data_IF_041070864815
#
_entry.id   IF_041070864815
#
_cell.length_a   1.000
_cell.length_b   1.000
_cell.length_c   1.000
_cell.angle_alpha   90.00
_cell.angle_beta   90.00
_cell.angle_gamma   90.00
#
_symmetry.space_group_name_H-M   'P 1'
#
loop_
_entity.id
_entity.type
_entity.pdbx_description
1 polymer ?
#
# COMPACT_ATOMS: atom_id res chain seq x y z
N UNK A 1 64.54 40.82 4.83
CA UNK A 1 63.22 41.51 3.42
C UNK A 1 63.28 40.07 2.64
N UNK A 2 63.51 38.88 2.49
CA UNK A 2 63.39 37.88 2.22
C UNK A 2 61.60 37.40 2.61
N UNK A 3 61.33 37.57 3.80
CA UNK A 3 59.77 36.70 4.48
C UNK A 3 58.90 37.63 3.58
N UNK A 4 59.34 39.15 3.93
CA UNK A 4 58.45 39.79 3.34
C UNK A 4 58.05 39.91 2.47
N UNK A 5 58.60 39.75 1.51
CA UNK A 5 58.80 39.64 -0.37
C UNK A 5 57.63 38.04 -0.73
N UNK A 6 57.72 37.35 0.24
CA UNK A 6 57.26 36.18 0.26
C UNK A 6 55.65 35.99 0.72
N UNK A 7 55.18 37.09 1.54
CA UNK A 7 54.07 37.55 2.24
C UNK A 7 53.66 38.45 1.02
N UNK A 8 53.86 39.44 0.50
CA UNK A 8 53.56 40.19 -0.51
C UNK A 8 53.09 39.01 -1.26
N UNK A 9 54.22 38.43 -2.09
CA UNK A 9 53.66 37.76 -3.27
C UNK A 9 52.06 36.81 -2.99
N UNK A 10 52.04 36.02 -1.62
CA UNK A 10 50.81 35.45 -1.51
C UNK A 10 49.54 35.90 -1.73
N UNK A 11 50.00 37.44 -1.00
CA UNK A 11 48.43 38.30 -1.13
C UNK A 11 48.22 39.20 -2.14
N UNK A 12 49.10 39.09 -3.19
CA UNK A 12 48.86 39.54 -4.38
C UNK A 12 48.35 38.84 -5.06
N UNK A 13 49.11 37.20 -5.03
CA UNK A 13 48.18 35.69 -5.40
C UNK A 13 46.60 35.45 -4.90
N UNK A 14 46.52 35.87 -3.62
CA UNK A 14 44.64 35.92 -3.27
C UNK A 14 43.92 37.01 -3.86
N UNK A 15 44.51 38.29 -4.16
CA UNK A 15 43.69 39.64 -4.90
C UNK A 15 43.15 39.44 -5.91
N UNK A 16 44.53 38.50 -6.76
CA UNK A 16 44.12 38.04 -8.11
C UNK A 16 43.04 36.91 -8.47
N UNK A 17 42.86 35.75 -7.53
CA UNK A 17 41.81 35.20 -7.29
C UNK A 17 40.63 35.90 -7.01
N UNK A 18 40.54 36.68 -6.60
CA UNK A 18 39.08 37.55 -6.03
C UNK A 18 38.79 37.86 -7.14
N UNK A 19 39.28 38.33 -7.64
CA UNK A 19 39.24 39.37 -9.32
C UNK A 19 38.17 38.47 -10.37
N UNK A 20 38.63 37.29 -10.64
CA UNK A 20 37.74 36.52 -11.53
C UNK A 20 36.87 35.70 -11.38
N UNK A 21 35.89 36.56 -10.08
CA UNK A 21 34.82 35.66 -9.57
C UNK A 21 33.65 37.14 -9.70
N UNK A 22 33.89 37.98 -10.88
CA UNK A 22 33.23 39.61 -11.07
C UNK A 22 32.84 39.87 -12.49
N UNK A 23 31.35 39.79 -12.67
CA UNK A 23 30.67 40.23 -13.65
C UNK A 23 30.78 39.82 -15.07
N UNK A 24 29.39 38.83 -15.28
CA UNK A 24 29.02 38.72 -16.57
C UNK A 24 27.17 39.33 -16.42
N UNK A 25 27.14 40.38 -15.94
CA UNK A 25 25.41 40.72 -15.94
C UNK A 25 24.88 40.35 -17.09
N UNK A 26 24.52 39.13 -17.86
CA UNK A 26 23.21 39.43 -18.11
C UNK A 26 22.29 39.37 -17.55
N UNK A 27 21.27 40.52 -17.92
CA UNK A 27 19.83 40.61 -17.30
C UNK A 27 19.53 39.38 -17.96
N UNK A 28 19.37 38.09 -16.81
CA UNK A 28 18.23 36.83 -17.15
C UNK A 28 17.09 37.31 -17.29
N UNK A 29 16.27 37.32 -17.77
CA UNK A 29 14.53 37.42 -17.96
C UNK A 29 13.93 36.59 -16.64
N UNK A 30 13.43 36.37 -15.76
CA UNK A 30 13.15 36.34 -14.51
C UNK A 30 12.96 34.39 -15.35
N UNK A 31 13.57 33.71 -14.87
CA UNK A 31 13.29 31.89 -14.83
C UNK A 31 13.06 32.17 -13.04
N UNK A 32 11.76 31.92 -13.14
CA UNK A 32 11.70 31.45 -12.10
C UNK A 32 12.27 30.15 -11.42
N UNK A 33 13.10 29.96 -10.25
CA UNK A 33 13.25 28.96 -9.86
C UNK A 33 12.37 27.53 -10.33
N UNK A 34 12.95 26.82 -11.12
CA UNK A 34 12.49 25.44 -11.69
C UNK A 34 11.74 24.91 -10.42
N UNK A 35 10.85 24.65 -9.66
CA UNK A 35 10.31 23.60 -8.64
C UNK A 35 10.50 22.30 -9.24
N UNK A 36 11.14 22.07 -8.69
CA UNK A 36 11.54 20.36 -9.09
C UNK A 36 10.57 19.90 -9.70
N UNK A 37 10.72 19.90 -11.31
CA UNK A 37 9.15 18.64 -11.57
C UNK A 37 9.02 17.09 -11.41
N UNK A 38 10.11 16.63 -10.34
CA UNK A 38 9.77 15.12 -9.64
C UNK A 38 9.55 15.36 -7.95
N UNK A 39 8.84 14.67 -7.14
CA UNK A 39 8.98 14.37 -6.04
C UNK A 39 9.53 13.36 -5.69
N UNK A 40 9.99 12.77 -4.38
CA UNK A 40 11.11 11.79 -4.23
C UNK A 40 10.29 10.94 -2.93
N UNK A 41 10.07 10.05 -3.20
CA UNK A 41 8.97 9.21 -2.16
C UNK A 41 10.14 7.99 -1.40
N UNK A 42 10.06 7.63 -0.03
CA UNK A 42 10.81 6.09 0.27
C UNK A 42 8.94 4.87 0.26
N UNK A 43 9.51 3.96 -0.21
CA UNK A 43 8.38 3.60 -0.38
C UNK A 43 8.62 2.04 0.71
N UNK A 44 7.62 1.08 1.14
CA UNK A 44 7.49 0.52 1.93
C UNK A 44 8.59 -0.87 2.03
N UNK A 45 9.38 -0.93 0.78
CA UNK A 45 10.38 -1.84 1.44
C UNK A 45 11.70 -0.92 1.57
N UNK A 46 11.70 0.30 1.82
CA UNK A 46 12.49 1.18 2.13
C UNK A 46 13.50 1.88 0.96
N UNK A 47 13.08 1.60 -0.72
CA UNK A 47 13.64 2.13 -1.64
C UNK A 47 13.20 3.66 -2.27
N UNK A 48 13.97 4.43 -1.91
CA UNK A 48 13.83 5.88 -2.52
C UNK A 48 13.56 5.96 -4.12
N UNK A 49 12.23 6.83 -4.05
CA UNK A 49 11.98 6.22 -5.40
C UNK A 49 11.93 7.72 -6.10
N UNK A 50 12.02 8.32 -7.29
CA UNK A 50 11.61 9.43 -7.73
C UNK A 50 10.90 9.60 -9.11
N UNK A 51 9.21 10.21 -8.87
CA UNK A 51 8.40 10.46 -10.03
C UNK A 51 8.52 11.62 -9.91
N UNK A 52 8.10 11.59 -11.10
CA UNK A 52 7.38 13.01 -11.70
C UNK A 52 6.49 13.55 -11.21
N UNK A 53 5.95 15.20 -11.01
CA UNK A 53 5.22 15.26 -10.35
C UNK A 53 3.61 15.40 -11.22
N UNK A 54 3.67 15.44 -11.75
CA UNK A 54 2.48 15.26 -12.75
C UNK A 54 2.20 13.92 -12.87
N UNK A 55 1.54 13.06 -11.94
CA UNK A 55 1.34 11.82 -12.17
C UNK A 55 0.06 11.18 -13.08
N UNK A 56 -0.60 11.15 -13.69
CA UNK A 56 -1.61 10.89 -14.66
C UNK A 56 -1.59 10.02 -14.97
N UNK A 57 -1.05 9.03 -15.01
CA UNK A 57 -0.97 7.49 -15.17
C UNK A 57 -0.81 6.72 -14.50
N UNK A 58 -1.38 6.07 -13.71
CA UNK A 58 -0.86 4.62 -12.60
C UNK A 58 -1.51 3.32 -13.02
N UNK A 59 -0.56 2.07 -12.29
CA UNK A 59 -0.47 1.01 -13.00
C UNK A 59 -0.65 0.14 -11.47
N UNK A 60 -1.32 -0.62 -11.52
CA UNK A 60 -1.37 -1.24 -10.19
C UNK A 60 -1.23 -2.73 -10.57
N UNK A 61 -0.18 -3.06 -9.93
CA UNK A 61 -0.11 -4.71 -10.76
C UNK A 61 -0.39 -5.47 -9.17
N UNK A 62 0.10 -5.98 -8.23
CA UNK A 62 -0.44 -7.28 -7.14
C UNK A 62 -0.56 -6.63 -6.04
N UNK A 63 -1.16 -5.37 -5.82
CA UNK A 63 -1.58 -5.40 -4.79
C UNK A 63 -2.86 -4.57 -4.71
N UNK A 64 -4.05 -5.66 -4.48
CA UNK A 64 -5.46 -5.97 -5.06
C UNK A 64 -6.09 -4.48 -4.34
N UNK A 65 -5.97 -4.13 -2.99
CA UNK A 65 -7.18 -3.04 -2.60
C UNK A 65 -6.44 -1.51 -3.00
N UNK A 66 -4.88 -1.58 -3.67
CA UNK A 66 -4.79 -0.14 -3.49
C UNK A 66 -5.61 0.43 -4.73
N UNK A 67 -6.34 0.13 -5.98
CA UNK A 67 -7.27 0.81 -6.75
C UNK A 67 -8.56 1.71 -5.98
N UNK A 68 -8.91 0.30 -5.07
CA UNK A 68 -9.72 1.48 -4.54
C UNK A 68 -9.13 2.66 -3.40
N UNK A 69 -8.44 2.10 -2.75
CA UNK A 69 -7.87 3.23 -2.26
C UNK A 69 -7.60 4.79 -2.67
N UNK A 70 -6.97 4.42 -4.07
CA UNK A 70 -6.33 5.69 -4.73
C UNK A 70 -7.50 6.20 -5.25
N UNK A 71 -8.81 5.38 -5.94
CA UNK A 71 -9.88 6.35 -6.22
C UNK A 71 -10.48 6.58 -5.48
N UNK A 72 -11.24 6.70 -3.79
CA UNK A 72 -11.53 7.12 -3.07
C UNK A 72 -10.48 8.58 -2.34
N UNK A 73 -8.82 8.25 -2.53
CA UNK A 73 -8.24 8.81 -2.64
C UNK A 73 -7.92 10.30 -3.36
N UNK A 74 -8.69 10.11 -4.47
CA UNK A 74 -8.27 11.22 -5.58
C UNK A 74 -9.86 11.85 -5.32
N UNK A 75 -10.95 11.08 -5.39
CA UNK A 75 -12.75 11.16 -5.33
C UNK A 75 -12.56 10.97 -7.34
N UNK A 76 -11.80 9.85 -7.45
CA UNK A 76 -12.14 9.43 -9.09
C UNK A 76 -11.21 8.59 -9.24
N UNK A 77 -11.46 7.15 -10.12
CA UNK A 77 -10.50 6.40 -10.59
C UNK A 77 -9.53 6.97 -12.38
N UNK A 78 -10.04 8.32 -12.70
CA UNK A 78 -9.78 8.59 -14.30
C UNK A 78 -8.16 8.14 -14.16
N UNK A 79 -7.35 8.31 -13.14
CA UNK A 79 -5.64 7.61 -13.18
C UNK A 79 -5.52 7.28 -13.32
N UNK A 80 -6.11 5.77 -12.79
CA UNK A 80 -5.89 4.41 -12.66
C UNK A 80 -6.15 3.74 -14.62
N UNK A 81 -4.96 3.52 -15.16
CA UNK A 81 -5.17 3.03 -16.21
C UNK A 81 -5.12 1.74 -16.83
N UNK A 82 -4.10 1.04 -15.32
CA UNK A 82 -4.20 -0.32 -15.14
C UNK A 82 -4.45 -1.06 -14.18
N UNK A 83 -4.89 -2.00 -13.69
CA UNK A 83 -4.86 -2.90 -12.67
C UNK A 83 -5.24 -4.73 -12.52
N UNK A 84 -4.89 -5.16 -11.88
CA UNK A 84 -4.95 -6.84 -12.05
C UNK A 84 -6.46 -7.15 -11.61
N UNK A 85 -6.71 -7.78 -12.49
CA UNK A 85 -7.97 -8.68 -12.74
C UNK A 85 -8.89 -9.14 -11.27
N UNK A 86 -8.08 -9.55 -10.48
CA UNK A 86 -8.91 -9.28 -8.64
C UNK A 86 -9.48 -8.22 -8.29
N UNK A 87 -8.80 -6.64 -8.55
CA UNK A 87 -9.37 -5.94 -8.50
C UNK A 87 -10.09 -5.53 -9.00
N UNK A 88 -10.31 -5.62 -10.14
CA UNK A 88 -11.17 -5.27 -11.14
C UNK A 88 -12.49 -5.98 -10.79
N UNK A 89 -12.43 -6.98 -10.38
CA UNK A 89 -13.49 -7.84 -10.26
C UNK A 89 -13.84 -7.01 -8.72
N UNK A 90 -13.28 -6.93 -7.94
CA UNK A 90 -13.86 -6.27 -7.05
C UNK A 90 -14.44 -5.04 -6.79
N UNK A 91 -14.19 -4.02 -8.03
CA UNK A 91 -14.77 -2.96 -8.30
C UNK A 91 -16.14 -3.20 -9.31
N UNK A 92 -16.17 -4.28 -9.68
CA UNK A 92 -17.56 -4.67 -10.58
C UNK A 92 -18.27 -4.79 -9.24
N UNK A 93 -18.23 -5.64 -8.40
CA UNK A 93 -18.94 -6.33 -7.41
C UNK A 93 -18.96 -5.43 -5.98
N UNK A 94 -19.22 -3.77 -5.94
CA UNK A 94 -19.26 -3.22 -4.77
C UNK A 94 -19.60 -2.07 -5.55
N UNK A 95 -20.22 -0.90 -4.48
CA UNK A 95 -20.06 0.22 -4.40
C UNK A 95 -19.21 0.79 -5.62
N UNK A 96 -17.71 0.53 -5.95
CA UNK A 96 -17.01 1.38 -6.14
C UNK A 96 -17.01 1.65 -7.88
N UNK A 97 -17.72 0.87 -8.26
CA UNK A 97 -18.13 1.01 -9.53
C UNK A 97 -19.36 2.31 -10.01
N UNK A 98 -19.99 1.97 -8.60
CA UNK A 98 -21.18 3.01 -8.93
C UNK A 98 -20.70 4.26 -8.49
N UNK A 99 -19.65 4.44 -7.34
CA UNK A 99 -19.42 6.02 -7.20
C UNK A 99 -17.85 6.58 -8.25
N UNK A 100 -16.93 5.66 -8.78
CA UNK A 100 -16.40 5.74 -9.67
C UNK A 100 -16.27 5.08 -11.27
N UNK A 101 -17.11 5.09 -11.78
CA UNK A 101 -17.38 4.36 -12.62
C UNK A 101 -16.29 4.23 -13.80
N UNK A 102 -15.29 5.37 -13.82
CA UNK A 102 -14.32 5.18 -14.58
C UNK A 102 -13.27 4.14 -14.45
N UNK A 103 -13.24 3.61 -13.48
CA UNK A 103 -12.50 2.69 -12.66
C UNK A 103 -12.47 1.45 -13.51
N UNK A 104 -13.65 1.14 -14.40
CA UNK A 104 -14.10 -0.24 -15.36
C UNK A 104 -13.71 0.17 -17.05
N UNK A 105 -12.49 1.24 -16.72
CA UNK A 105 -11.63 1.92 -18.21
C UNK A 105 -10.53 0.90 -18.27
N UNK A 106 -10.13 0.68 -16.87
CA UNK A 106 -8.62 0.24 -16.67
C UNK A 106 -8.40 -1.30 -17.24
N UNK A 107 -7.17 -1.45 -17.47
CA UNK A 107 -6.70 -2.51 -18.48
C UNK A 107 -6.69 -3.63 -17.77
N UNK A 108 -6.92 -4.93 -17.79
CA UNK A 108 -6.45 -5.77 -16.78
C UNK A 108 -5.21 -6.87 -17.12
N UNK A 109 -5.34 -6.64 -18.66
CA UNK A 109 -4.47 -8.02 -19.26
C UNK A 109 -2.88 -7.82 -19.39
N UNK A 110 -2.67 -6.72 -18.72
CA UNK A 110 -0.96 -6.95 -18.52
C UNK A 110 -0.62 -7.44 -17.62
N UNK A 111 -1.42 -8.62 -16.54
CA UNK A 111 -0.85 -8.93 -15.74
C UNK A 111 -1.91 -10.01 -15.17
N UNK A 112 -0.72 -11.07 -15.03
CA UNK A 112 -1.63 -12.76 -14.57
C UNK A 112 -1.09 -13.09 -13.69
N UNK A 113 -2.00 -13.42 -12.49
CA UNK A 113 -1.59 -13.05 -11.09
C UNK A 113 -0.69 -12.60 -10.51
N UNK A 114 0.74 -12.73 -10.60
CA UNK A 114 1.84 -11.78 -10.11
C UNK A 114 2.86 -11.80 -11.31
N UNK A 115 2.51 -12.21 -12.41
CA UNK A 115 3.87 -12.33 -13.43
C UNK A 115 3.34 -11.30 -14.32
N UNK A 116 3.95 -10.25 -15.06
CA UNK A 116 3.26 -9.05 -15.50
C UNK A 116 3.84 -8.91 -17.12
N UNK A 117 3.47 -8.67 -18.12
CA UNK A 117 4.07 -8.95 -19.63
C UNK A 117 4.18 -7.49 -19.92
N UNK A 118 5.56 -6.89 -19.70
CA UNK A 118 6.31 -6.13 -19.59
C UNK A 118 5.60 -5.08 -21.08
N UNK A 119 5.41 -5.54 -22.44
CA UNK A 119 4.98 -5.21 -23.04
C UNK A 119 3.87 -4.56 -23.34
N UNK A 120 2.43 -5.23 -22.42
CA UNK A 120 1.30 -4.88 -22.48
C UNK A 120 1.35 -3.49 -21.32
N UNK A 121 2.19 -3.54 -20.15
CA UNK A 121 2.57 -2.58 -19.58
C UNK A 121 3.00 -1.45 -20.08
N UNK A 122 4.22 -1.75 -20.81
CA UNK A 122 4.84 -0.36 -21.60
C UNK A 122 3.76 0.34 -22.36
N UNK A 123 2.55 -0.58 -23.23
CA UNK A 123 1.71 0.12 -24.03
C UNK A 123 0.65 1.22 -23.05
N UNK A 124 0.60 1.24 -21.45
CA UNK A 124 -0.32 1.67 -21.08
C UNK A 124 0.85 3.17 -20.56
N UNK A 125 2.19 3.33 -20.73
CA UNK A 125 3.00 3.95 -20.40
C UNK A 125 2.74 4.97 -19.14
N UNK A 126 2.98 4.08 -18.38
CA UNK A 126 2.31 4.56 -17.02
C UNK A 126 3.10 5.91 -16.15
N UNK A 127 3.20 6.66 -15.26
CA UNK A 127 4.36 7.25 -14.73
C UNK A 127 4.70 6.90 -13.52
N UNK A 128 3.66 5.96 -13.06
CA UNK A 128 4.21 4.97 -11.40
C UNK A 128 3.58 3.97 -11.58
N UNK A 129 4.22 3.23 -11.55
CA UNK A 129 3.59 1.52 -11.09
C UNK A 129 3.86 1.08 -9.54
N UNK A 130 2.47 0.60 -8.94
CA UNK A 130 2.51 0.14 -7.78
C UNK A 130 2.29 -1.55 -7.59
N UNK A 131 2.96 -1.95 -6.72
CA UNK A 131 3.61 -3.04 -6.76
C UNK A 131 3.55 -3.62 -5.06
N UNK A 132 3.32 -5.56 -4.69
CA UNK A 132 3.56 -6.05 -3.44
C UNK A 132 4.93 -5.61 -3.30
N UNK A 133 4.73 -5.14 -2.22
CA UNK A 133 6.21 -5.24 -1.21
C UNK A 133 6.73 -6.92 -1.03
N UNK A 134 6.03 -7.56 -0.92
CA UNK A 134 6.48 -9.15 -0.84
C UNK A 134 7.35 -9.54 -2.72
N UNK A 135 6.44 -9.21 -3.62
CA UNK A 135 7.61 -9.34 -4.48
C UNK A 135 8.58 -8.60 -5.57
N UNK A 136 9.74 -9.06 -4.86
CA UNK A 136 10.97 -8.52 -4.79
C UNK A 136 11.19 -8.79 -6.57
N UNK A 137 11.06 -9.86 -7.01
CA UNK A 137 11.35 -10.18 -8.04
C UNK A 137 10.45 -8.91 -9.76
N UNK A 138 9.15 -9.02 -9.15
CA UNK A 138 8.75 -8.21 -10.38
C UNK A 138 9.08 -6.23 -9.79
N UNK A 139 9.50 -5.95 -8.51
CA UNK A 139 10.01 -4.70 -8.57
C UNK A 139 11.66 -4.92 -8.98
N UNK A 140 12.28 -5.26 -8.85
CA UNK A 140 13.80 -5.72 -9.68
C UNK A 140 13.27 -5.70 -11.56
N UNK A 141 12.16 -6.26 -11.90
CA UNK A 141 12.10 -6.21 -13.23
C UNK A 141 11.53 -5.01 -13.38
N UNK A 142 10.79 -4.27 -12.83
CA UNK A 142 10.04 -2.81 -13.37
C UNK A 142 11.47 -1.56 -12.84
N UNK A 143 11.97 -1.55 -11.82
CA UNK A 143 13.23 -1.18 -11.93
C UNK A 143 14.23 -0.62 -13.12
N UNK A 144 14.65 -2.25 -12.98
CA UNK A 144 15.41 -2.56 -14.34
C UNK A 144 15.14 -1.62 -15.90
N UNK A 145 13.68 -1.81 -15.96
CA UNK A 145 12.97 -1.28 -17.22
C UNK A 145 12.42 0.52 -17.27
N UNK A 146 13.13 0.68 -16.23
CA UNK A 146 13.33 2.16 -15.51
C UNK A 146 11.95 2.75 -15.19
N UNK A 147 11.01 2.12 -14.90
CA UNK A 147 9.81 2.64 -14.29
C UNK A 147 9.69 2.90 -13.24
N UNK A 148 9.40 3.76 -12.46
CA UNK A 148 8.91 4.55 -10.99
C UNK A 148 8.29 3.25 -10.44
N UNK A 149 8.57 2.53 -9.51
CA UNK A 149 8.18 1.38 -9.04
C UNK A 149 8.17 1.57 -7.80
N UNK A 150 6.49 1.41 -7.12
CA UNK A 150 6.42 1.77 -5.83
C UNK A 150 5.99 0.31 -5.45
N UNK A 151 7.14 -0.09 -3.90
CA UNK A 151 6.61 -1.16 -3.32
C UNK A 151 5.41 -0.31 -2.29
N UNK A 152 4.22 -1.28 -2.16
CA UNK A 152 3.02 -1.17 -0.84
C UNK A 152 3.43 -2.90 0.08
N UNK A 153 2.91 -2.54 1.13
CA UNK A 153 3.12 -3.77 2.04
C UNK A 153 1.96 -3.38 2.46
N UNK A 154 0.95 -4.67 2.75
CA UNK A 154 -0.52 -4.73 3.25
C UNK A 154 0.04 -6.00 4.76
N UNK A 155 1.10 -6.30 5.04
CA UNK A 155 2.01 -6.68 6.27
C UNK A 155 2.47 -6.05 6.62
N UNK A 156 3.44 -5.20 6.65
CA UNK A 156 4.32 -4.65 7.33
C UNK A 156 4.09 -3.96 8.97
N UNK A 157 2.64 -4.14 9.18
CA UNK A 157 2.48 -3.51 10.14
C UNK A 157 1.55 -4.48 10.98
N UNK A 158 1.83 -5.82 10.72
CA UNK A 158 1.11 -6.75 11.67
C UNK A 158 -0.54 -7.17 11.27
N UNK A 159 -0.82 -6.93 9.90
CA UNK A 159 -2.26 -6.95 9.21
C UNK A 159 -2.60 -5.94 10.13
N UNK A 160 -2.04 -4.96 11.05
CA UNK A 160 -3.15 -3.82 11.58
C UNK A 160 -3.63 -2.71 10.44
N UNK A 161 -4.76 -3.06 10.21
CA UNK A 161 -5.66 -2.18 8.81
C UNK A 161 -5.52 -0.62 9.48
N UNK A 162 -5.65 -0.32 10.61
CA UNK A 162 -5.49 1.61 10.71
C UNK A 162 -4.15 1.70 10.86
N UNK A 163 -3.22 1.14 10.91
CA UNK A 163 -1.49 1.50 10.72
C UNK A 163 -1.43 1.57 9.29
N UNK A 164 -1.56 0.49 8.65
CA UNK A 164 -1.93 -0.27 7.55
C UNK A 164 -2.05 1.01 5.93
N UNK A 165 -3.67 1.75 6.25
CA UNK A 165 -4.23 2.56 5.73
C UNK A 165 -3.73 3.84 5.97
N UNK A 166 -3.19 4.43 6.89
CA UNK A 166 -2.54 5.74 7.74
C UNK A 166 -1.17 5.31 6.88
N UNK A 167 -0.24 4.58 6.99
CA UNK A 167 1.01 4.81 5.86
C UNK A 167 0.48 4.28 4.42
N UNK A 168 -0.51 3.99 4.02
CA UNK A 168 -0.21 4.05 2.47
C UNK A 168 -0.94 5.54 2.10
N UNK A 169 -2.24 5.79 2.97
CA UNK A 169 -2.20 7.53 2.88
C UNK A 169 -1.28 8.50 3.00
N UNK A 170 -0.29 8.69 3.71
CA UNK A 170 1.19 8.86 4.38
C UNK A 170 2.01 9.05 2.72
N UNK A 171 2.35 7.99 2.42
CA UNK A 171 2.95 7.80 1.12
C UNK A 171 1.90 7.99 -0.25
N UNK A 172 1.17 8.32 -0.44
CA UNK A 172 0.04 8.98 -1.66
C UNK A 172 0.00 10.21 -1.05
N UNK A 173 -0.59 11.03 0.26
CA UNK A 173 -0.18 12.39 0.17
C UNK A 173 1.47 13.15 -0.03
N UNK A 174 2.11 12.15 0.27
CA UNK A 174 3.88 12.50 -0.28
C UNK A 174 3.74 13.04 -1.69
N UNK A 175 3.47 11.78 -2.70
CA UNK A 175 3.20 11.35 -3.85
C UNK A 175 2.69 12.71 -4.64
N UNK A 176 1.49 13.18 -4.06
CA UNK A 176 0.51 13.80 -4.04
C UNK A 176 -0.12 14.99 -3.27
N UNK A 177 0.54 16.13 -2.74
CA UNK A 177 1.17 16.54 -1.75
C UNK A 177 -0.55 17.71 -2.19
N UNK A 178 -0.69 17.73 -3.26
CA UNK A 178 -1.83 18.81 -3.57
C UNK A 178 -3.33 18.17 -2.94
N UNK A 179 -3.11 16.79 -2.79
CA UNK A 179 -4.09 15.65 -2.36
C UNK A 179 -3.92 15.68 -1.22
N UNK A 180 -3.08 16.13 -0.16
CA UNK A 180 -2.50 15.50 1.02
C UNK A 180 -3.90 15.39 2.04
N UNK A 181 -3.82 13.79 2.32
CA UNK A 181 -5.13 13.48 3.32
C UNK A 181 -4.87 12.71 4.44
N UNK A 182 -3.35 12.70 4.60
CA UNK A 182 -2.91 12.29 6.52
C UNK A 182 -3.00 12.45 7.35
N UNK A 183 -3.24 13.78 7.77
CA UNK A 183 -4.17 14.29 9.07
C UNK A 183 -5.13 13.75 9.16
N UNK A 184 -6.15 14.28 7.84
CA UNK A 184 -7.61 14.00 7.91
C UNK A 184 -7.97 12.55 8.22
N UNK A 185 -6.87 11.38 7.57
CA UNK A 185 -7.50 10.22 7.52
C UNK A 185 -7.06 9.36 8.70
N UNK A 186 -5.53 10.04 9.74
CA UNK A 186 -5.05 9.14 10.59
C UNK A 186 -6.24 10.07 12.19
N UNK A 187 -6.41 11.09 12.31
CA UNK A 187 -7.31 11.69 12.88
C UNK A 187 -9.08 10.71 12.90
N UNK A 188 -9.21 10.63 12.11
CA UNK A 188 -10.58 9.98 12.12
C UNK A 188 -10.33 8.83 12.14
N UNK A 189 -9.63 7.35 11.42
CA UNK A 189 -9.37 6.57 11.88
C UNK A 189 -8.77 5.58 13.59
N UNK A 190 -8.00 6.87 13.71
CA UNK A 190 -7.83 6.79 15.26
C UNK A 190 -9.26 7.26 16.48
N UNK A 191 -9.37 7.86 15.85
CA UNK A 191 -10.71 8.04 16.53
C UNK A 191 -12.36 7.10 16.54
N UNK A 192 -12.45 6.27 15.42
CA UNK A 192 -13.28 5.42 15.25
C UNK A 192 -12.55 3.97 16.34
N UNK A 193 -10.83 4.19 15.77
CA UNK A 193 -10.27 2.52 16.84
C UNK A 193 -9.91 3.13 18.62
N UNK A 194 -10.51 4.35 18.95
CA UNK A 194 -10.58 4.49 20.28
C UNK A 194 -12.03 5.02 20.71
N UNK A 195 -12.87 4.64 20.23
CA UNK A 195 -13.75 4.70 20.29
C UNK A 195 -14.58 3.18 20.50
N UNK A 196 -13.86 2.28 19.60
CA UNK A 196 -14.19 0.90 19.91
C UNK A 196 -13.71 -0.10 21.21
N UNK A 197 -12.23 0.66 21.75
CA UNK A 197 -11.76 0.11 22.38
C UNK A 197 -12.49 0.86 23.58
N UNK A 198 -12.87 1.54 23.94
CA UNK A 198 -13.82 2.51 24.64
C UNK A 198 -15.07 1.22 25.36
N UNK A 199 -15.27 0.83 24.56
CA UNK A 199 -16.62 -0.32 24.62
C UNK A 199 -16.27 -1.56 24.31
N UNK A 200 -14.83 -2.01 24.49
CA UNK A 200 -14.50 -3.83 24.25
C UNK A 200 -13.49 -3.91 25.24
N UNK A 201 -12.41 -2.41 25.57
CA UNK A 201 -11.29 -2.80 26.33
C UNK A 201 -11.89 -3.59 27.62
N UNK A 202 -12.96 -3.53 28.33
CA UNK A 202 -13.07 -3.55 29.89
C UNK A 202 -14.18 -5.14 29.75
N UNK A 203 -13.99 -5.66 28.78
CA UNK A 203 -14.70 -7.40 28.35
C UNK A 203 -13.81 -8.26 28.86
N UNK A 204 -14.05 -8.94 29.90
CA UNK A 204 -13.41 -9.95 30.29
C UNK A 204 -12.80 -11.15 29.02
N UNK A 205 -11.35 -11.66 29.48
CA UNK A 205 -11.50 -12.52 28.16
C UNK A 205 -12.49 -13.75 28.74
N UNK A 206 -13.03 -14.09 29.35
CA UNK A 206 -13.96 -15.34 29.17
C UNK A 206 -15.11 -14.84 28.77
N UNK A 207 -15.83 -13.64 28.44
CA UNK A 207 -16.95 -13.03 27.88
C UNK A 207 -16.39 -12.46 26.70
N UNK A 208 -15.38 -12.87 25.92
CA UNK A 208 -15.17 -12.49 24.48
C UNK A 208 -15.76 -13.38 23.51
N UNK A 209 -16.03 -12.73 22.32
CA UNK A 209 -16.80 -13.77 21.43
C UNK A 209 -15.84 -14.48 20.68
N UNK A 210 -15.94 -15.53 20.55
CA UNK A 210 -14.87 -16.37 19.70
C UNK A 210 -15.37 -16.09 18.39
N UNK A 211 -14.12 -16.20 17.60
CA UNK A 211 -14.24 -15.57 16.31
C UNK A 211 -13.78 -16.93 15.35
N UNK A 212 -13.87 -17.19 14.06
CA UNK A 212 -13.42 -17.84 13.20
C UNK A 212 -12.96 -17.23 11.87
N UNK A 213 -11.69 -16.70 11.47
CA UNK A 213 -11.83 -16.51 10.12
C UNK A 213 -11.18 -17.29 9.20
N UNK A 214 -12.57 -18.15 8.45
CA UNK A 214 -12.07 -18.92 7.21
C UNK A 214 -11.33 -18.52 6.05
N UNK A 215 -10.49 -18.88 5.52
CA UNK A 215 -9.40 -18.45 4.40
C UNK A 215 -10.37 -19.14 3.43
N UNK A 216 -10.36 -20.38 3.38
CA UNK A 216 -10.70 -21.32 2.53
C UNK A 216 -11.32 -22.52 2.87
N UNK A 217 -12.53 -23.27 2.38
CA UNK A 217 -13.60 -23.95 2.72
C UNK A 217 -13.65 -25.12 1.33
N UNK A 218 -13.11 -26.26 1.28
CA UNK A 218 -13.37 -27.14 0.11
C UNK A 218 -13.55 -28.14 0.80
N UNK A 219 -14.24 -29.54 -0.06
CA UNK A 219 -14.28 -30.57 0.66
C UNK A 219 -12.54 -31.34 0.94
N UNK A 220 -11.82 -30.40 0.23
CA UNK A 220 -10.19 -31.18 0.87
C UNK A 220 -9.79 -30.06 1.53
N UNK A 221 -9.76 -28.93 1.66
CA UNK A 221 -9.48 -27.49 2.18
C UNK A 221 -10.05 -26.85 3.25
N UNK A 222 -9.29 -26.97 4.89
CA UNK A 222 -10.30 -25.83 5.49
C UNK A 222 -9.13 -24.65 5.86
N UNK A 223 -8.95 -23.61 5.84
CA UNK A 223 -7.91 -22.97 6.47
C UNK A 223 -8.10 -21.88 7.36
N UNK A 224 -7.72 -21.30 8.20
CA UNK A 224 -7.73 -20.33 8.93
C UNK A 224 -6.70 -19.22 9.56
N UNK A 225 -6.50 -18.02 10.14
CA UNK A 225 -5.65 -17.37 10.98
C UNK A 225 -5.20 -18.06 12.21
N UNK A 226 -3.64 -18.04 12.01
CA UNK A 226 -3.02 -18.22 13.10
C UNK A 226 -2.57 -16.99 13.99
N UNK A 227 -1.77 -16.94 15.06
CA UNK A 227 -1.94 -15.78 15.45
C UNK A 227 -0.98 -14.28 15.33
N UNK A 228 -0.17 -14.92 14.08
CA UNK A 228 0.32 -13.54 13.79
C UNK A 228 -0.09 -13.58 12.07
N UNK A 229 -0.90 -13.87 11.98
CA UNK A 229 -1.69 -13.67 10.56
C UNK A 229 -2.94 -12.48 10.58
N UNK A 230 -3.25 -12.55 9.39
CA UNK A 230 -4.66 -11.50 8.83
C UNK A 230 -5.90 -12.29 9.76
N UNK A 231 -6.44 -11.36 10.78
CA UNK A 231 -7.50 -11.80 11.42
C UNK A 231 -7.14 -11.94 12.96
N UNK A 232 -5.85 -11.64 13.26
CA UNK A 232 -5.56 -11.86 14.83
C UNK A 232 -5.55 -10.40 15.24
N UNK A 233 -5.03 -9.31 14.52
CA UNK A 233 -5.07 -8.15 15.09
C UNK A 233 -6.97 -7.71 14.87
N UNK A 234 -7.60 -8.00 13.90
CA UNK A 234 -8.99 -7.78 13.66
C UNK A 234 -9.55 -8.01 14.48
N UNK A 235 -9.58 -9.49 15.10
CA UNK A 235 -9.78 -9.85 16.58
C UNK A 235 -10.11 -9.05 17.49
N UNK A 236 -8.56 -9.15 17.67
CA UNK A 236 -8.10 -7.90 19.21
C UNK A 236 -9.08 -6.84 19.04
N UNK A 237 -8.87 -6.35 17.77
CA UNK A 237 -9.17 -4.72 17.80
C UNK A 237 -10.53 -4.67 17.87
N UNK A 238 -11.63 -5.38 18.05
CA UNK A 238 -12.97 -5.34 18.12
C UNK A 238 -13.47 -6.17 19.40
N UNK A 239 -12.06 -6.61 20.53
CA UNK A 239 -12.91 -7.09 21.68
C UNK A 239 -12.83 -8.86 21.53
N UNK A 240 -13.00 -9.32 20.58
CA UNK A 240 -12.96 -10.67 20.23
C UNK A 240 -11.95 -11.68 20.44
N UNK A 241 -12.33 -12.66 20.38
CA UNK A 241 -11.19 -13.94 20.45
C UNK A 241 -10.70 -14.73 19.26
N UNK A 242 -9.59 -14.44 18.14
CA UNK A 242 -9.39 -15.69 17.30
C UNK A 242 -9.16 -16.65 17.97
N UNK A 243 -10.07 -17.83 17.65
CA UNK A 243 -9.90 -19.14 17.76
C UNK A 243 -8.68 -20.09 16.99
N UNK A 244 -7.77 -19.03 16.54
CA UNK A 244 -6.67 -20.40 15.68
C UNK A 244 -5.74 -19.09 16.45
N UNK A 245 -5.59 -18.74 17.58
CA UNK A 245 -4.16 -17.57 18.22
C UNK A 245 -3.56 -19.27 18.44
N UNK A 246 -4.16 -20.43 18.77
CA UNK A 246 -3.44 -21.19 19.35
C UNK A 246 -2.27 -21.82 18.15
N UNK A 247 -2.64 -21.41 16.92
CA UNK A 247 -1.52 -21.51 15.85
C UNK A 247 -0.45 -20.52 16.03
N UNK A 248 0.77 -21.15 15.73
CA UNK A 248 1.66 -20.28 16.14
C UNK A 248 2.24 -20.28 14.13
N UNK A 249 1.68 -19.23 13.78
CA UNK A 249 1.78 -18.90 11.68
C UNK A 249 1.64 -17.81 11.75
N UNK A 250 2.37 -17.41 10.71
CA UNK A 250 2.07 -15.88 9.99
C UNK A 250 1.78 -15.95 8.76
N UNK A 251 0.74 -16.85 8.71
CA UNK A 251 0.12 -17.83 6.69
C UNK A 251 -1.28 -18.51 7.40
N UNK A 252 -1.69 -18.68 6.29
CA UNK A 252 -2.99 -19.40 6.52
C UNK A 252 -2.63 -20.86 6.47
N UNK A 253 -3.17 -21.07 7.80
CA UNK A 253 -3.15 -22.67 8.35
C UNK A 253 -4.32 -23.49 7.85
N UNK A 254 -4.18 -24.94 7.71
CA UNK A 254 -5.11 -25.62 7.11
C UNK A 254 -5.62 -26.37 8.19
N UNK A 255 -6.68 -26.60 8.82
CA UNK A 255 -7.33 -27.10 10.09
C UNK A 255 -8.45 -27.90 9.59
N UNK A 256 -9.16 -28.71 10.36
CA UNK A 256 -9.81 -29.86 10.40
C UNK A 256 -11.57 -29.49 10.87
N UNK A 257 -12.36 -30.16 10.50
CA UNK A 257 -13.72 -29.76 11.32
C UNK A 257 -13.71 -30.13 12.42
N UNK A 258 -12.69 -31.06 12.61
CA UNK A 258 -13.01 -31.61 14.62
C UNK A 258 -12.10 -30.59 15.16
N UNK A 259 -11.26 -30.00 14.68
CA UNK A 259 -10.78 -28.78 15.80
C UNK A 259 -11.65 -27.66 15.64
N UNK A 260 -12.13 -27.22 14.66
CA UNK A 260 -13.44 -26.22 14.46
C UNK A 260 -13.84 -26.47 15.75
N UNK A 261 -15.17 -27.87 15.46
CA UNK A 261 -15.79 -27.85 16.40
C UNK A 261 -14.98 -28.23 18.38
N UNK A 262 -13.97 -28.28 18.30
CA UNK A 262 -13.60 -27.86 19.64
C UNK A 262 -13.20 -26.72 19.93
N UNK A 263 -13.21 -25.64 19.28
CA UNK A 263 -13.27 -24.51 19.46
C UNK A 263 -14.20 -23.71 19.55
N UNK A 264 -15.43 -24.36 18.78
CA UNK A 264 -16.76 -23.98 19.05
C UNK A 264 -17.14 -22.43 18.59
N UNK A 265 -16.18 -21.95 17.69
CA UNK A 265 -16.53 -20.44 17.45
C UNK A 265 -17.86 -19.88 17.43
N UNK A 266 -18.23 -18.41 17.97
CA UNK A 266 -19.56 -17.81 18.33
C UNK A 266 -19.77 -17.56 16.86
N UNK A 267 -18.77 -16.90 15.91
CA UNK A 267 -18.99 -16.39 14.82
C UNK A 267 -18.12 -16.53 13.83
N UNK A 268 -18.25 -17.09 12.51
CA UNK A 268 -17.51 -16.87 11.28
C UNK A 268 -17.17 -16.09 10.33
N UNK A 269 -16.09 -15.51 10.19
CA UNK A 269 -15.75 -14.34 9.21
C UNK A 269 -15.68 -15.25 8.07
N UNK A 270 -16.24 -15.38 7.11
CA UNK A 270 -15.60 -15.48 5.94
C UNK A 270 -15.13 -14.33 4.87
N UNK A 271 -13.74 -14.88 4.61
CA UNK A 271 -13.28 -13.85 3.97
C UNK A 271 -13.70 -14.28 2.37
N UNK A 272 -13.43 -12.69 1.65
CA UNK A 272 -13.51 -12.52 0.31
C UNK A 272 -12.50 -13.23 -1.23
N UNK A 273 -11.55 -14.08 -0.28
CA UNK A 273 -10.73 -15.23 -0.77
C UNK A 273 -11.44 -16.60 -0.94
N UNK A 274 -12.57 -16.32 -0.35
CA UNK A 274 -12.98 -17.90 -0.39
C UNK A 274 -14.26 -18.09 -1.31
N UNK A 275 -14.34 -18.91 -1.70
CA UNK A 275 -15.90 -19.41 -2.33
C UNK A 275 -16.86 -19.42 -2.47
N UNK A 276 -16.58 -20.10 -1.17
CA UNK A 276 -17.83 -20.93 -0.33
C UNK A 276 -18.77 -19.69 0.28
N UNK A 277 -20.03 -19.59 0.26
CA UNK A 277 -20.93 -18.74 0.92
C UNK A 277 -21.70 -19.26 1.92
N UNK A 278 -22.31 -18.27 2.77
CA UNK A 278 -22.52 -18.87 4.11
C UNK A 278 -23.30 -19.78 3.89
N UNK A 279 -24.55 -20.13 3.29
CA UNK A 279 -25.62 -21.45 2.99
C UNK A 279 -24.65 -22.63 2.39
N UNK A 280 -23.38 -22.59 2.04
CA UNK A 280 -22.33 -23.44 1.52
C UNK A 280 -22.23 -23.71 2.97
N UNK A 281 -21.58 -22.95 3.85
CA UNK A 281 -21.24 -23.75 5.13
C UNK A 281 -22.34 -24.27 6.36
N UNK A 282 -23.31 -23.57 6.08
CA UNK A 282 -24.71 -24.13 6.75
C UNK A 282 -25.30 -25.43 6.10
N UNK A 283 -25.74 -25.54 4.87
CA UNK A 283 -26.02 -26.86 4.72
C UNK A 283 -25.25 -27.61 4.25
N UNK A 284 -23.86 -27.65 4.17
CA UNK A 284 -22.46 -28.56 4.11
C UNK A 284 -22.75 -29.10 3.08
N UNK A 285 -22.85 -28.09 1.96
CA UNK A 285 -23.10 -28.44 0.23
C UNK A 285 -21.89 -27.59 -0.22
N UNK A 286 -20.35 -27.75 0.51
CA UNK A 286 -18.89 -27.91 -0.46
C UNK A 286 -18.75 -29.32 -0.55
N UNK A 287 -19.00 -29.56 -1.86
CA UNK A 287 -18.27 -30.82 -1.97
C UNK A 287 -16.83 -30.85 -2.62
#
# INVERSE_FOLDING_TARGET
>A
MKKVKRVLALLLCLVLILSAVGCSAKKDDGKKSSDSEVVTVVDNNGNTVTVKKDIQRIVVCDIYPIPSVLAVFFDSASKIVGMAQPSMAAAKNSLLSELYPEILNAETGFIDGTTVNMEALAALNPDVVFYSSGNKELGKQLTDAGYAAIAISANKWQYNAIETLNNWIDLLSQLFPENNKSEKVRTYSESVYNMVQERVSSIPDAEKAKVFFLFQYSASNISTSGNSFFGQWWATAIGAKNVGEELDSDKSTNVNMEQIYKWNPDFIFITNFNTAKPDDIYNNTVG
#
